data_IF_197152713983
#
_entry.id   IF_197152713983
#
_cell.length_a   1.000
_cell.length_b   1.000
_cell.length_c   1.000
_cell.angle_alpha   90.00
_cell.angle_beta   90.00
_cell.angle_gamma   90.00
#
_symmetry.space_group_name_H-M   'P 1'
#
loop_
_entity.id
_entity.type
_entity.pdbx_description
1 polymer ?
#
# COMPACT_ATOMS: atom_id res chain seq x y z
N UNK A 1 -4.12 -15.89 2.92
CA UNK A 1 -3.63 -16.18 3.64
C UNK A 1 -2.48 -14.65 3.70
N UNK A 2 -1.49 -13.84 4.60
CA UNK A 2 -0.78 -13.44 4.03
C UNK A 2 0.59 -13.61 4.64
N UNK A 3 1.46 -13.82 4.00
CA UNK A 3 3.08 -13.96 3.98
C UNK A 3 3.82 -13.08 4.70
N UNK A 4 5.27 -12.70 5.43
CA UNK A 4 5.94 -11.92 4.94
C UNK A 4 7.14 -12.37 3.99
N UNK A 5 6.96 -10.98 3.02
CA UNK A 5 8.12 -11.26 1.91
C UNK A 5 8.45 -9.96 1.82
N UNK A 6 9.68 -9.93 1.53
CA UNK A 6 10.79 -9.01 1.30
C UNK A 6 10.82 -8.27 -0.11
N UNK A 7 11.07 -7.37 0.00
CA UNK A 7 10.68 -7.01 -1.74
C UNK A 7 11.70 -5.91 -1.92
N UNK A 8 11.98 -5.46 -2.98
CA UNK A 8 13.02 -4.02 -3.40
C UNK A 8 11.75 -3.35 -4.06
N UNK A 9 11.42 -2.21 -3.79
CA UNK A 9 11.00 -1.50 -4.52
C UNK A 9 11.28 0.10 -4.58
N UNK A 10 11.40 0.52 -6.04
CA UNK A 10 11.73 2.33 -6.26
C UNK A 10 11.14 3.08 -5.08
N UNK A 11 12.07 4.42 -4.96
CA UNK A 11 11.95 5.40 -4.07
C UNK A 11 10.28 6.06 -4.47
N UNK A 12 10.80 6.05 -5.90
CA UNK A 12 9.16 6.99 -6.09
C UNK A 12 7.55 6.27 -6.10
N UNK A 13 7.88 4.73 -6.21
CA UNK A 13 6.99 3.95 -6.30
C UNK A 13 6.53 3.74 -4.40
N UNK A 14 7.60 3.60 -3.89
CA UNK A 14 7.33 3.83 -1.70
C UNK A 14 6.65 5.22 -1.89
N UNK A 15 6.95 6.43 -2.25
CA UNK A 15 6.65 7.83 -2.34
C UNK A 15 4.99 7.65 -2.31
N UNK A 16 4.73 7.08 -3.44
CA UNK A 16 3.25 7.45 -4.29
C UNK A 16 2.41 6.58 -3.48
N UNK A 17 3.04 5.08 -2.79
CA UNK A 17 1.97 3.94 -1.64
C UNK A 17 2.10 4.94 -0.82
N UNK A 18 3.06 5.83 0.15
CA UNK A 18 2.99 6.28 1.48
C UNK A 18 1.68 7.06 0.98
N UNK A 19 1.46 8.51 0.00
CA UNK A 19 0.65 9.64 -0.26
C UNK A 19 -0.72 8.88 -0.62
N UNK A 20 -0.44 7.62 -1.05
CA UNK A 20 -2.36 6.97 -0.82
C UNK A 20 -2.59 6.51 0.21
N UNK A 21 -1.49 5.65 0.94
CA UNK A 21 -1.99 5.02 2.88
C UNK A 21 -2.61 6.55 3.24
N UNK A 22 -1.73 7.49 3.47
CA UNK A 22 -2.45 9.12 3.99
C UNK A 22 -3.93 9.63 3.63
N UNK A 23 -3.82 8.87 2.18
CA UNK A 23 -5.22 9.55 1.75
C UNK A 23 -6.15 8.82 2.34
N UNK A 24 -5.75 6.91 2.26
CA UNK A 24 -6.91 6.52 2.90
C UNK A 24 -6.97 6.19 4.43
N UNK A 25 -6.04 7.05 5.00
CA UNK A 25 -6.21 7.08 6.65
C UNK A 25 -7.53 8.35 7.01
N UNK A 26 -7.31 9.23 6.12
CA UNK A 26 -7.85 10.26 6.08
C UNK A 26 -9.05 10.10 5.74
N UNK A 27 -9.77 9.22 4.49
CA UNK A 27 -11.21 9.05 4.21
C UNK A 27 -11.58 7.53 4.84
N UNK A 28 -11.23 6.56 5.63
CA UNK A 28 -11.11 5.81 6.11
C UNK A 28 -11.73 6.15 7.67
N UNK A 29 -11.07 7.08 8.29
CA UNK A 29 -11.07 7.53 9.50
C UNK A 29 -10.30 6.67 10.50
N UNK A 30 -9.54 5.73 9.93
CA UNK A 30 -9.27 4.34 10.36
C UNK A 30 -7.70 3.79 10.31
N UNK A 31 -7.56 3.13 10.94
CA UNK A 31 -6.11 2.73 11.27
C UNK A 31 -5.54 1.94 9.38
N UNK A 32 -5.18 2.13 8.47
CA UNK A 32 -4.67 2.08 7.53
C UNK A 32 -3.25 1.75 7.15
N UNK A 33 -2.93 -0.06 7.09
CA UNK A 33 -1.56 -0.19 7.27
C UNK A 33 -0.83 -0.23 5.74
N UNK A 34 0.56 0.02 5.75
CA UNK A 34 1.60 0.03 4.49
C UNK A 34 0.93 -1.42 3.84
N UNK A 35 1.48 -2.48 4.30
CA UNK A 35 1.03 -3.34 3.90
C UNK A 35 0.02 -3.62 3.06
N UNK A 36 -1.54 -3.21 3.51
CA UNK A 36 -2.61 -3.41 2.82
C UNK A 36 -2.94 -2.58 1.85
N UNK A 37 -2.42 -1.05 1.73
CA UNK A 37 -2.19 -0.41 0.51
C UNK A 37 -1.39 -1.22 -0.57
N UNK A 38 -0.32 -1.40 -0.72
CA UNK A 38 0.49 -2.45 -1.18
C UNK A 38 -0.30 -3.60 -1.81
N UNK A 39 -1.10 -4.35 -1.17
CA UNK A 39 -1.58 -5.77 -1.52
C UNK A 39 -2.54 -4.94 -2.58
N UNK A 40 -3.36 -4.33 -2.17
CA UNK A 40 -4.68 -3.77 -2.74
C UNK A 40 -4.20 -3.01 -4.66
N UNK A 41 -3.19 -2.66 -4.11
CA UNK A 41 -2.23 -1.82 -5.46
C UNK A 41 -1.90 -2.83 -6.21
N UNK A 42 -1.06 -3.52 -5.43
CA UNK A 42 -0.83 -4.56 -6.82
C UNK A 42 -2.14 -5.78 -7.45
N UNK A 43 -3.03 -5.81 -6.57
CA UNK A 43 -4.73 -6.84 -7.40
C UNK A 43 -4.74 -6.01 -8.18
N UNK A 44 -4.95 -4.42 -7.86
CA UNK A 44 -5.48 -3.62 -9.12
C UNK A 44 -4.84 -3.14 -10.53
N UNK A 45 -3.58 -3.59 -10.45
CA UNK A 45 -2.87 -3.87 -11.04
C UNK A 45 -2.69 -5.30 -12.30
N UNK A 46 -2.31 -6.08 -11.46
CA UNK A 46 -2.45 -7.64 -11.75
C UNK A 46 -3.14 -8.49 -12.27
N UNK A 47 -4.43 -7.63 -12.63
CA UNK A 47 -6.35 -8.00 -12.47
C UNK A 47 -6.26 -8.34 -13.99
#
# INVERSE_FOLDING_TARGET
>A
MSKRVTIMIDDDLDKKIRLRQAKMIQQEQSSYSYSKVLNETLRKVLK
#
